data_IF_400256265496
#
_entry.id   IF_400256265496
#
_cell.length_a   1.000
_cell.length_b   1.000
_cell.length_c   1.000
_cell.angle_alpha   90.00
_cell.angle_beta   90.00
_cell.angle_gamma   90.00
#
_symmetry.space_group_name_H-M   'P 1'
#
loop_
_entity.id
_entity.type
_entity.pdbx_description
1 polymer ?
#
# COMPACT_ATOMS: atom_id res chain seq x y z
N UNK A 1 -21.00 -4.59 8.74
CA UNK A 1 -19.45 -5.21 8.18
C UNK A 1 -19.31 -6.03 9.70
N UNK A 2 -19.10 -7.06 9.43
CA UNK A 2 -18.41 -7.57 10.78
C UNK A 2 -17.02 -7.16 11.16
N UNK A 3 -16.53 -7.33 12.40
CA UNK A 3 -15.56 -7.22 12.83
C UNK A 3 -14.50 -7.86 12.18
N UNK A 4 -14.44 -8.92 11.66
CA UNK A 4 -13.74 -9.78 11.01
C UNK A 4 -13.28 -8.99 9.21
N UNK A 5 -14.11 -8.44 8.57
CA UNK A 5 -14.26 -7.46 7.32
C UNK A 5 -13.42 -6.31 7.65
N UNK A 6 -13.88 -5.62 8.91
CA UNK A 6 -13.00 -4.46 9.38
C UNK A 6 -11.48 -4.34 9.28
N UNK A 7 -11.18 -5.49 10.35
CA UNK A 7 -9.64 -5.78 10.50
C UNK A 7 -8.75 -5.72 8.94
N UNK A 8 -9.62 -6.83 8.11
CA UNK A 8 -9.50 -7.38 6.88
C UNK A 8 -8.89 -6.14 6.37
N UNK A 9 -9.87 -5.00 6.30
CA UNK A 9 -9.98 -3.77 5.41
C UNK A 9 -8.52 -2.89 5.70
N UNK A 10 -9.02 -2.69 7.48
CA UNK A 10 -8.09 -2.13 7.81
C UNK A 10 -6.38 -2.36 7.56
N UNK A 11 -6.17 -3.85 7.67
CA UNK A 11 -4.76 -4.07 6.94
C UNK A 11 -4.46 -3.85 5.82
N UNK A 12 -5.70 -4.39 4.45
CA UNK A 12 -5.31 -3.41 3.24
C UNK A 12 -4.84 -2.00 2.92
N UNK A 13 -5.34 -1.32 3.98
CA UNK A 13 -4.94 0.14 4.17
C UNK A 13 -3.89 0.47 4.77
N UNK A 14 -3.21 -0.08 5.51
CA UNK A 14 -2.24 -0.24 6.43
C UNK A 14 -0.98 0.85 5.12
N UNK A 15 -0.67 -0.22 4.03
CA UNK A 15 0.09 0.52 2.83
C UNK A 15 0.28 1.99 2.46
N UNK A 16 -0.98 2.11 2.42
CA UNK A 16 -0.84 3.83 1.95
C UNK A 16 -0.98 4.72 3.26
N UNK A 17 -1.56 4.43 4.15
CA UNK A 17 -1.54 5.29 5.26
C UNK A 17 0.69 5.25 5.95
N UNK A 18 1.04 4.16 5.36
CA UNK A 18 2.44 4.51 6.16
C UNK A 18 3.21 5.25 4.96
N UNK A 19 2.62 4.66 3.72
CA UNK A 19 4.03 5.12 2.67
C UNK A 19 3.51 6.69 2.08
N UNK A 20 2.49 7.05 2.41
CA UNK A 20 1.74 8.77 1.80
C UNK A 20 2.82 9.37 3.32
N UNK A 21 2.64 9.74 4.64
CA UNK A 21 3.47 10.31 5.50
C UNK A 21 5.00 9.76 5.14
N UNK A 22 5.56 9.03 4.86
CA UNK A 22 6.89 8.63 4.32
C UNK A 22 7.78 9.53 3.53
N UNK A 23 6.10 9.13 2.26
CA UNK A 23 6.22 10.27 1.40
C UNK A 23 6.74 11.36 1.32
N UNK A 24 5.89 11.76 2.20
CA UNK A 24 5.59 13.64 2.31
C UNK A 24 7.12 13.93 3.45
N UNK A 25 7.87 12.85 4.07
CA UNK A 25 8.31 13.42 5.12
C UNK A 25 9.79 13.32 3.53
N UNK A 26 9.77 12.57 2.77
CA UNK A 26 10.50 11.95 1.52
C UNK A 26 10.37 13.40 1.10
N UNK A 27 9.73 14.31 0.74
CA UNK A 27 10.30 15.43 -0.04
C UNK A 27 10.86 16.20 -0.29
N UNK A 28 11.68 16.35 0.51
CA UNK A 28 12.61 16.99 0.92
C UNK A 28 14.22 16.32 0.36
N UNK A 29 14.16 15.44 -0.45
CA UNK A 29 15.40 14.62 -1.17
C UNK A 29 15.39 14.59 -2.24
N UNK A 30 16.09 14.37 -3.07
CA UNK A 30 16.05 14.61 -4.64
C UNK A 30 15.55 13.26 -4.86
N UNK A 31 15.05 13.19 -5.99
CA UNK A 31 13.93 12.10 -6.75
C UNK A 31 14.32 11.35 -6.31
N UNK A 32 15.52 10.69 -7.06
CA UNK A 32 16.23 9.21 -7.36
C UNK A 32 16.26 8.80 -5.83
N UNK A 33 16.68 9.61 -4.58
CA UNK A 33 16.99 9.06 -2.92
C UNK A 33 15.28 8.75 -2.96
N UNK A 34 14.13 9.43 -3.40
CA UNK A 34 13.42 9.36 -2.85
C UNK A 34 12.61 7.77 -3.39
N UNK A 35 12.55 7.37 -4.76
CA UNK A 35 12.72 6.18 -5.71
C UNK A 35 13.43 5.13 -4.48
N UNK A 36 14.82 4.84 -4.43
CA UNK A 36 15.39 4.03 -3.75
C UNK A 36 14.95 3.26 -2.13
N UNK A 37 14.66 4.68 -1.21
CA UNK A 37 13.73 4.48 -0.20
C UNK A 37 12.60 3.92 -0.36
N UNK A 38 12.04 4.31 -1.25
CA UNK A 38 10.09 3.85 -1.35
C UNK A 38 10.40 2.83 -1.78
N UNK A 39 11.21 1.91 -2.46
CA UNK A 39 11.56 0.55 -3.15
C UNK A 39 11.51 -0.13 -2.14
N UNK A 40 12.64 -0.33 -1.06
CA UNK A 40 12.92 -0.41 0.28
C UNK A 40 11.59 -0.42 1.10
N UNK A 41 10.66 1.10 1.42
CA UNK A 41 10.11 0.75 2.48
C UNK A 41 8.50 0.49 2.07
N UNK A 42 8.32 0.17 0.71
CA UNK A 42 7.25 -0.52 -0.11
C UNK A 42 7.74 -1.79 -0.14
N UNK A 43 8.24 -2.18 -0.52
CA UNK A 43 8.74 -3.82 -0.52
C UNK A 43 8.22 -4.16 1.10
N UNK A 44 8.99 -3.60 2.14
CA UNK A 44 8.54 -3.85 3.71
C UNK A 44 7.14 -4.32 3.92
N UNK A 45 6.95 -2.65 3.36
CA UNK A 45 5.26 -2.87 4.36
C UNK A 45 4.39 -3.48 3.38
N UNK A 46 4.55 -3.72 2.42
CA UNK A 46 3.61 -4.83 1.52
C UNK A 46 3.76 -5.83 1.70
N UNK A 47 5.08 -6.59 1.90
CA UNK A 47 4.70 -7.56 2.16
C UNK A 47 4.16 -8.01 3.45
N UNK A 48 4.80 -7.30 4.67
CA UNK A 48 4.32 -6.93 5.90
C UNK A 48 2.84 -7.11 6.20
N UNK A 49 2.16 -6.56 5.14
CA UNK A 49 1.03 -6.46 5.46
C UNK A 49 0.19 -7.42 4.63
N UNK A 50 0.78 -8.19 3.26
CA UNK A 50 -0.09 -8.74 2.84
C UNK A 50 0.51 -10.58 3.50
N UNK A 51 1.11 -10.60 4.10
CA UNK A 51 1.22 -11.61 5.19
C UNK A 51 0.62 -11.35 6.31
N UNK A 52 0.32 -10.53 7.37
CA UNK A 52 -0.74 -10.58 8.02
C UNK A 52 -1.95 -9.94 7.74
N UNK A 53 -2.52 -10.08 6.39
CA UNK A 53 -3.81 -10.11 5.64
C UNK A 53 -4.31 -11.73 5.90
N UNK A 54 -3.26 -12.00 5.20
CA UNK A 54 -3.53 -14.08 4.71
C UNK A 54 -3.24 -14.08 6.24
N UNK A 55 -2.48 -14.21 7.09
CA UNK A 55 -2.47 -14.80 8.30
C UNK A 55 -3.63 -14.74 9.22
N UNK A 56 -4.13 -13.40 9.18
CA UNK A 56 -5.57 -13.00 10.30
C UNK A 56 -7.11 -13.92 9.42
N UNK A 57 -6.68 -13.81 8.06
CA UNK A 57 -7.97 -14.23 7.45
C UNK A 57 -8.43 -15.67 7.31
N UNK A 58 -6.82 -16.44 7.62
CA UNK A 58 -7.04 -17.98 7.66
C UNK A 58 -7.38 -18.16 9.20
N UNK A 59 -6.44 -17.71 9.90
CA UNK A 59 -6.86 -17.98 11.58
C UNK A 59 -8.24 -17.19 12.27
N UNK A 60 -8.88 -16.38 11.36
CA UNK A 60 -9.98 -15.78 12.26
C UNK A 60 -11.03 -15.56 11.25
N UNK A 61 -10.92 -16.58 10.60
CA UNK A 61 -11.98 -16.98 9.47
C UNK A 61 -13.81 -17.17 10.57
N UNK A 62 -14.77 -16.62 9.66
CA UNK A 62 -16.04 -17.28 10.89
C UNK A 62 -16.73 -18.65 10.51
N UNK A 63 -16.63 -19.07 9.92
CA UNK A 63 -16.77 -20.45 9.63
C UNK A 63 -15.43 -21.50 8.69
N UNK A 64 -15.43 -22.51 8.87
CA UNK A 64 -14.77 -23.41 8.35
C UNK A 64 -14.35 -23.70 7.09
N UNK A 65 -15.62 -23.54 6.10
CA UNK A 65 -15.40 -23.42 4.73
C UNK A 65 -15.09 -21.73 4.22
N UNK A 66 -15.11 -20.97 4.56
CA UNK A 66 -14.41 -19.57 4.39
C UNK A 66 -12.97 -20.10 4.87
N UNK A 67 -12.74 -20.25 5.67
CA UNK A 67 -10.87 -20.98 6.14
C UNK A 67 -10.27 -21.44 5.00
N UNK A 68 -11.28 -22.63 4.51
CA UNK A 68 -10.78 -23.58 3.27
C UNK A 68 -10.29 -23.11 2.40
N UNK A 69 -11.99 -22.15 1.27
CA UNK A 69 -11.78 -21.20 0.24
C UNK A 69 -10.79 -20.18 0.65
N UNK A 70 -10.07 -19.84 1.71
CA UNK A 70 -9.01 -18.84 1.71
C UNK A 70 -7.85 -19.25 1.69
N UNK A 71 -7.95 -20.68 2.42
CA UNK A 71 -6.35 -21.37 2.04
C UNK A 71 -5.77 -21.65 0.77
N UNK A 72 -7.31 -22.19 0.21
CA UNK A 72 -6.78 -22.95 -1.19
C UNK A 72 -6.40 -21.54 -2.17
N UNK A 73 -7.01 -20.25 -1.56
CA UNK A 73 -6.19 -19.28 -2.24
C UNK A 73 -5.05 -18.67 -2.02
N UNK A 74 -4.85 -18.93 -1.21
CA UNK A 74 -3.61 -18.19 -0.46
C UNK A 74 -2.19 -18.12 -1.40
N UNK A 75 -2.18 -19.11 -1.94
CA UNK A 75 -0.57 -19.52 -2.15
C UNK A 75 -0.32 -18.13 -3.28
N UNK A 76 -0.70 -18.35 -4.57
CA UNK A 76 0.02 -17.06 -5.46
C UNK A 76 -0.35 -15.74 -4.67
N UNK A 77 -1.50 -15.39 -4.55
CA UNK A 77 -1.30 -13.50 -3.80
C UNK A 77 -0.13 -13.78 -2.85
N UNK A 78 -0.28 -14.54 -1.91
CA UNK A 78 0.82 -14.54 -0.80
C UNK A 78 2.10 -14.53 -1.15
N UNK A 79 2.75 -15.63 -2.05
CA UNK A 79 3.92 -15.29 -2.90
C UNK A 79 4.13 -14.23 -3.55
N UNK A 80 3.04 -13.26 -4.45
CA UNK A 80 3.96 -12.14 -5.37
C UNK A 80 3.46 -10.68 -4.68
N UNK A 81 2.71 -11.13 -3.65
CA UNK A 81 2.67 -9.94 -3.13
C UNK A 81 3.78 -9.63 -1.64
N UNK A 82 4.42 -10.86 -1.32
CA UNK A 82 5.68 -10.74 -0.33
C UNK A 82 6.98 -10.39 -1.51
N UNK A 83 7.03 -10.91 -2.58
CA UNK A 83 8.28 -11.00 -3.50
C UNK A 83 8.11 -9.95 -4.52
N UNK A 84 7.34 -9.15 -4.62
CA UNK A 84 6.73 -7.96 -5.41
C UNK A 84 6.06 -6.84 -5.02
N UNK A 85 5.81 -6.91 -3.67
CA UNK A 85 5.74 -5.55 -2.60
C UNK A 85 6.59 -4.33 -3.29
N UNK A 86 7.79 -4.16 -3.91
CA UNK A 86 8.54 -2.89 -4.52
C UNK A 86 7.96 -2.57 -5.66
N UNK A 87 6.99 -3.21 -6.52
CA UNK A 87 7.00 -3.07 -7.50
C UNK A 87 4.91 -2.24 -6.91
N UNK A 88 4.41 -2.58 -5.94
CA UNK A 88 3.11 -1.78 -5.43
C UNK A 88 3.82 -0.37 -4.72
N UNK A 89 5.00 -0.71 -4.07
CA UNK A 89 5.44 1.03 -3.57
C UNK A 89 6.00 1.70 -4.69
N UNK A 90 6.51 0.89 -5.94
CA UNK A 90 6.36 1.91 -6.59
C UNK A 90 5.73 2.87 -7.20
N UNK A 91 4.90 2.01 -7.49
CA UNK A 91 3.23 2.19 -8.70
C UNK A 91 2.92 3.39 -6.94
N UNK A 92 2.47 3.62 -6.14
CA UNK A 92 2.11 4.50 -5.26
C UNK A 92 3.10 5.66 -5.34
N UNK A 93 4.43 5.44 -5.07
CA UNK A 93 5.34 6.62 -5.39
C UNK A 93 4.95 7.12 -6.49
N UNK A 94 4.84 6.76 -7.84
CA UNK A 94 4.36 7.09 -8.85
C UNK A 94 3.13 7.87 -9.21
N UNK A 95 1.77 7.51 -8.29
CA UNK A 95 0.60 8.27 -8.21
C UNK A 95 0.88 9.45 -7.60
N UNK A 96 2.05 9.32 -6.39
CA UNK A 96 1.80 10.38 -5.46
C UNK A 96 2.52 11.76 -5.70
N UNK A 97 4.01 11.24 -7.07
CA UNK A 97 4.50 12.54 -7.68
C UNK A 97 3.30 13.04 -8.62
N UNK A 98 2.57 11.98 -9.27
CA UNK A 98 1.73 12.55 -10.57
C UNK A 98 1.06 13.44 -9.82
N UNK A 99 0.37 13.28 -8.39
CA UNK A 99 -0.69 14.22 -7.91
C UNK A 99 -0.04 15.24 -7.36
N UNK A 100 1.54 15.45 -6.99
CA UNK A 100 1.98 16.80 -6.48
C UNK A 100 2.32 17.56 -7.65
N UNK A 101 2.66 16.83 -8.89
CA UNK A 101 3.09 17.17 -9.97
C UNK A 101 1.52 18.59 -10.68
N UNK A 102 0.49 17.85 -10.67
CA UNK A 102 -0.98 18.26 -10.55
C UNK A 102 -1.14 19.37 -9.85
N UNK A 103 -0.71 19.06 -8.61
CA UNK A 103 -1.30 19.99 -7.58
C UNK A 103 -0.25 21.51 -7.97
N UNK A 104 0.79 21.45 -7.81
CA UNK A 104 1.82 22.29 -8.56
C UNK A 104 1.31 22.82 -9.99
N UNK A 105 1.43 22.22 -10.71
CA UNK A 105 0.77 22.68 -11.85
C UNK A 105 -0.50 23.65 -12.28
N UNK A 106 -1.37 23.81 -11.37
CA UNK A 106 -2.56 23.65 -11.10
C UNK A 106 -2.85 25.37 -10.08
N UNK A 107 -1.52 25.03 -9.22
CA UNK A 107 -1.51 26.24 -8.19
C UNK A 107 -1.46 27.54 -8.80
N UNK A 108 -0.45 27.71 -10.45
CA UNK A 108 -0.48 29.53 -10.75
C UNK A 108 -1.67 29.94 -11.65
N UNK A 109 -2.23 28.61 -11.82
CA UNK A 109 -3.78 28.60 -12.64
C UNK A 109 -4.48 29.24 -11.66
N UNK A 110 -4.78 28.98 -10.45
CA UNK A 110 -5.75 29.13 -9.67
C UNK A 110 -5.08 30.60 -8.65
N UNK A 111 -4.19 30.77 -8.85
CA UNK A 111 -3.87 32.03 -8.12
C UNK A 111 -3.90 33.36 -9.16
N UNK A 112 -4.24 32.86 -10.88
CA UNK A 112 -4.48 33.77 -11.78
C UNK A 112 -5.90 33.98 -11.87
N UNK A 113 -6.75 33.03 -10.82
CA UNK A 113 -8.06 33.09 -10.87
C UNK A 113 -8.79 34.08 -9.97
N UNK A 114 -7.91 34.49 -8.92
CA UNK A 114 -8.26 34.80 -7.74
C UNK A 114 -7.54 36.77 -8.19
#
# INVERSE_FOLDING_TARGET
MSLYELIQNTIRVVPVVVLLPAFLYLLRLKWYQRFGVMFVLGWVVFAASTLLFWSYSINYAPTQETMTDLAQRDGAPRLFGTLFGWAFGLILLFIFEATRLIYIGFNPLISRLR
#
